data_IF_110767005598
#
_entry.id   IF_110767005598
#
_cell.length_a   1.000
_cell.length_b   1.000
_cell.length_c   1.000
_cell.angle_alpha   90.00
_cell.angle_beta   90.00
_cell.angle_gamma   90.00
#
_symmetry.space_group_name_H-M   'P 1'
#
loop_
_entity.id
_entity.type
_entity.pdbx_description
1 polymer ?
#
# COMPACT_ATOMS: atom_id res chain seq x y z
N UNK A 1 11.06 43.37 14.56
CA UNK A 1 11.30 43.05 14.54
C UNK A 1 10.98 43.27 14.69
N UNK A 2 11.06 43.52 14.52
CA UNK A 2 10.80 43.13 15.10
C UNK A 2 10.68 42.79 15.76
N UNK A 3 10.73 42.79 15.62
CA UNK A 3 10.38 41.90 15.79
C UNK A 3 9.99 41.21 15.59
N UNK A 4 9.85 41.07 15.05
CA UNK A 4 8.50 40.61 15.30
C UNK A 4 8.95 40.01 14.94
N UNK A 5 9.28 40.36 15.10
CA UNK A 5 9.15 39.92 14.81
C UNK A 5 9.41 39.04 14.91
N UNK A 6 9.76 38.96 14.92
CA UNK A 6 9.31 38.65 15.13
C UNK A 6 9.03 37.97 15.55
N UNK A 7 9.47 37.85 15.46
CA UNK A 7 8.70 37.00 16.45
C UNK A 7 8.12 35.97 16.46
N UNK A 8 7.16 35.48 16.21
CA UNK A 8 6.47 34.58 15.80
C UNK A 8 6.59 33.09 16.05
N UNK A 9 8.14 33.18 15.61
CA UNK A 9 8.74 31.82 15.22
C UNK A 9 8.93 30.73 16.52
N UNK A 10 9.21 31.59 17.77
CA UNK A 10 9.23 31.05 18.97
C UNK A 10 8.06 29.95 19.47
N UNK A 11 6.69 30.49 18.58
CA UNK A 11 5.69 29.27 18.86
C UNK A 11 6.12 28.31 18.70
N UNK A 12 7.00 27.86 17.73
CA UNK A 12 7.20 26.76 17.38
C UNK A 12 8.36 26.23 17.59
N UNK A 13 8.84 26.45 19.08
CA UNK A 13 10.15 25.55 19.78
C UNK A 13 9.33 25.11 20.55
N UNK A 14 9.75 23.47 20.30
CA UNK A 14 8.93 22.44 21.26
C UNK A 14 9.35 22.82 22.56
N UNK A 15 10.92 23.42 22.94
CA UNK A 15 10.74 23.04 24.13
C UNK A 15 10.50 24.41 24.91
N UNK A 16 9.07 25.25 24.05
CA UNK A 16 8.46 26.09 25.08
C UNK A 16 6.96 25.80 25.29
N UNK A 17 6.77 24.29 24.50
CA UNK A 17 5.53 24.29 24.64
C UNK A 17 5.24 22.27 24.82
N UNK A 18 5.81 21.95 25.89
CA UNK A 18 6.22 20.85 26.41
C UNK A 18 5.13 19.62 25.93
N UNK A 19 3.90 19.80 25.77
CA UNK A 19 3.43 19.03 24.94
C UNK A 19 2.97 19.40 23.61
N UNK A 20 3.84 19.70 22.91
CA UNK A 20 3.90 20.06 21.42
C UNK A 20 5.08 18.93 20.52
N UNK A 21 5.61 18.11 21.29
CA UNK A 21 6.73 17.28 21.04
C UNK A 21 5.92 16.39 20.95
N UNK A 22 4.95 15.71 21.37
CA UNK A 22 4.01 14.48 21.85
C UNK A 22 2.93 14.21 20.61
N UNK A 23 2.34 15.82 20.59
CA UNK A 23 1.61 15.14 19.49
C UNK A 23 2.22 15.50 17.97
N UNK A 24 3.55 16.13 17.47
CA UNK A 24 4.33 16.12 16.75
C UNK A 24 4.68 14.26 16.18
N UNK A 25 5.19 13.39 17.22
CA UNK A 25 5.37 12.36 17.52
C UNK A 25 4.26 11.17 16.79
N UNK A 26 2.74 11.60 17.16
CA UNK A 26 1.94 11.02 17.06
C UNK A 26 1.21 10.98 15.35
N UNK A 27 1.87 12.13 14.82
CA UNK A 27 1.26 12.78 13.49
C UNK A 27 2.39 12.24 12.82
N UNK A 28 3.78 12.24 12.86
CA UNK A 28 4.84 11.37 12.63
C UNK A 28 4.50 9.87 12.35
N UNK A 29 4.42 9.27 13.31
CA UNK A 29 4.07 8.07 13.59
C UNK A 29 2.70 7.56 12.46
N UNK A 30 1.74 8.07 12.63
CA UNK A 30 0.48 8.02 11.50
C UNK A 30 0.71 8.18 9.86
N UNK A 31 1.70 9.09 9.74
CA UNK A 31 2.47 9.45 8.40
C UNK A 31 3.24 8.32 7.97
N UNK A 32 3.98 7.80 9.04
CA UNK A 32 5.12 6.98 8.63
C UNK A 32 4.03 5.93 8.62
N UNK A 33 3.55 5.25 9.44
CA UNK A 33 2.36 3.98 9.07
C UNK A 33 1.04 4.18 7.65
N UNK A 34 1.35 5.34 7.10
CA UNK A 34 0.04 5.45 5.89
C UNK A 34 1.23 5.63 4.98
N UNK A 35 2.84 5.67 5.17
CA UNK A 35 3.62 5.40 3.91
C UNK A 35 3.75 3.91 3.73
N UNK A 36 4.06 3.59 4.89
CA UNK A 36 4.07 1.67 5.02
C UNK A 36 3.06 0.90 4.38
N UNK A 37 1.93 1.01 4.43
CA UNK A 37 0.47 0.53 3.95
C UNK A 37 0.81 1.21 2.34
N UNK A 38 1.11 2.18 2.23
CA UNK A 38 1.05 2.94 0.63
C UNK A 38 2.07 1.84 -0.03
N UNK A 39 3.54 1.54 0.12
CA UNK A 39 4.47 0.66 0.02
C UNK A 39 3.55 -0.24 -0.43
N UNK A 40 3.30 -1.33 1.12
CA UNK A 40 2.64 -2.49 1.05
C UNK A 40 1.72 -2.70 -0.36
N UNK A 41 0.89 -1.76 -0.46
CA UNK A 41 -0.09 -2.38 -1.13
C UNK A 41 0.09 -2.14 -3.03
N UNK A 42 1.36 -1.02 -2.99
CA UNK A 42 2.29 -0.73 -4.13
C UNK A 42 2.95 -2.11 -4.62
N UNK A 43 3.66 -2.38 -3.59
CA UNK A 43 4.33 -4.05 -4.14
C UNK A 43 3.71 -5.22 -4.21
N UNK A 44 2.16 -5.33 -3.25
CA UNK A 44 1.31 -6.43 -3.80
C UNK A 44 0.43 -5.91 -5.46
N UNK A 45 0.12 -4.86 -5.10
CA UNK A 45 -1.06 -4.73 -6.78
C UNK A 45 0.80 -5.31 -7.97
N UNK A 46 2.64 -4.33 -7.64
CA UNK A 46 3.00 -5.16 -8.86
C UNK A 46 2.94 -6.81 -9.01
N UNK A 47 3.22 -7.32 -7.90
CA UNK A 47 3.30 -8.55 -7.79
C UNK A 47 2.00 -9.19 -8.53
N UNK A 48 0.66 -9.33 -8.45
CA UNK A 48 -0.20 -9.17 -9.08
C UNK A 48 -0.21 -8.73 -10.72
N UNK A 49 0.16 -7.40 -10.90
CA UNK A 49 -0.04 -7.42 -12.34
C UNK A 49 1.30 -8.18 -13.04
N UNK A 50 2.36 -8.23 -12.01
CA UNK A 50 3.36 -9.03 -13.04
C UNK A 50 3.10 -10.08 -13.32
N UNK A 51 2.27 -10.94 -12.08
CA UNK A 51 1.43 -12.61 -12.12
C UNK A 51 0.73 -12.50 -13.47
N UNK A 52 -0.17 -11.45 -13.71
CA UNK A 52 -0.65 -11.35 -14.60
C UNK A 52 -0.37 -11.90 -15.99
N UNK A 53 0.29 -10.58 -16.06
CA UNK A 53 1.36 -10.23 -17.47
C UNK A 53 1.93 -12.00 -17.56
N UNK A 54 2.48 -12.64 -16.65
CA UNK A 54 3.26 -13.44 -16.84
C UNK A 54 2.10 -14.93 -17.64
N UNK A 55 1.09 -14.58 -17.12
CA UNK A 55 0.23 -15.82 -17.19
C UNK A 55 -0.40 -15.14 -18.70
N UNK A 56 -1.00 -14.12 -18.87
CA UNK A 56 -1.46 -14.08 -20.39
C UNK A 56 -0.25 -14.02 -21.28
N UNK A 57 1.07 -13.60 -21.11
CA UNK A 57 2.03 -13.74 -21.51
C UNK A 57 2.87 -15.59 -22.06
N UNK A 58 2.16 -16.24 -21.09
CA UNK A 58 2.64 -17.67 -21.45
C UNK A 58 4.11 -17.32 -20.99
N UNK A 59 4.60 -17.07 -19.77
CA UNK A 59 5.92 -17.17 -19.21
C UNK A 59 6.00 -18.24 -18.83
N UNK A 60 7.45 -18.62 -18.84
CA UNK A 60 8.48 -20.23 -18.60
C UNK A 60 7.88 -20.20 -17.28
N UNK A 61 6.96 -21.29 -16.79
CA UNK A 61 7.00 -21.34 -15.34
C UNK A 61 8.13 -22.18 -14.36
N UNK A 62 9.47 -22.40 -15.47
CA UNK A 62 10.08 -22.81 -14.60
C UNK A 62 11.00 -21.92 -14.59
N UNK A 63 10.90 -20.91 -14.87
CA UNK A 63 11.95 -19.43 -14.63
C UNK A 63 11.42 -19.25 -13.28
N UNK A 64 12.69 -19.37 -12.31
CA UNK A 64 12.86 -19.15 -10.91
C UNK A 64 11.90 -17.68 -10.32
N UNK A 65 12.49 -16.22 -11.18
CA UNK A 65 11.27 -15.40 -11.47
C UNK A 65 10.27 -15.33 -11.68
N UNK A 66 9.60 -16.28 -12.41
CA UNK A 66 8.00 -16.04 -12.77
C UNK A 66 7.28 -16.99 -11.61
N UNK A 67 8.09 -18.16 -10.79
CA UNK A 67 7.73 -19.13 -9.95
C UNK A 67 7.82 -18.58 -8.61
N UNK A 68 8.63 -17.52 -8.40
CA UNK A 68 8.17 -16.54 -7.34
C UNK A 68 7.05 -15.88 -7.35
N UNK A 69 7.72 -15.04 -8.37
CA UNK A 69 5.81 -14.02 -8.63
C UNK A 69 4.56 -15.27 -8.41
N UNK A 70 4.83 -16.22 -9.12
CA UNK A 70 3.23 -17.19 -8.83
C UNK A 70 2.90 -17.72 -7.45
N UNK A 71 4.30 -18.13 -6.71
CA UNK A 71 3.93 -18.38 -5.32
C UNK A 71 3.53 -17.20 -3.85
N UNK A 72 4.27 -16.05 -4.64
CA UNK A 72 4.08 -14.39 -3.94
C UNK A 72 2.54 -14.42 -3.95
N UNK A 73 1.95 -14.16 -5.08
CA UNK A 73 1.13 -13.63 -5.74
C UNK A 73 -0.35 -14.58 -5.24
N UNK A 74 -0.20 -15.50 -5.44
CA UNK A 74 -0.68 -16.90 -5.07
C UNK A 74 -1.22 -16.76 -3.26
N UNK A 75 -0.51 -16.49 -2.61
CA UNK A 75 -0.40 -16.29 -1.33
C UNK A 75 -1.26 -14.97 -1.01
N UNK A 76 -0.92 -13.95 -1.70
CA UNK A 76 -1.62 -12.49 -1.48
C UNK A 76 -2.99 -12.40 -2.03
N UNK A 77 -3.39 -13.58 -2.64
CA UNK A 77 -4.29 -13.46 -3.49
C UNK A 77 -5.55 -13.48 -2.47
N UNK A 78 -4.75 -14.42 -0.99
CA UNK A 78 -5.93 -14.99 -0.54
C UNK A 78 -6.80 -16.16 -0.94
N UNK A 79 -8.16 -15.81 -0.82
CA UNK A 79 -9.19 -16.42 -1.24
C UNK A 79 -9.99 -15.91 -2.02
N UNK A 80 -9.46 -14.82 -2.73
CA UNK A 80 -9.94 -14.01 -4.17
C UNK A 80 -8.87 -14.86 -5.55
N UNK A 81 -8.69 -15.89 -5.05
CA UNK A 81 -7.78 -16.28 -6.13
C UNK A 81 -9.01 -17.26 -7.34
N UNK A 82 -10.24 -17.61 -6.68
CA UNK A 82 -11.23 -18.45 -7.22
C UNK A 82 -12.98 -18.19 -7.32
N UNK A 83 -12.59 -16.34 -7.23
CA UNK A 83 -14.39 -15.85 -7.01
C UNK A 83 -14.63 -15.91 -8.32
N UNK A 84 -14.22 -15.76 -9.58
CA UNK A 84 -14.32 -16.11 -11.20
C UNK A 84 -13.85 -17.09 -11.46
N UNK A 85 -14.80 -17.60 -12.05
CA UNK A 85 -14.18 -19.08 -12.55
C UNK A 85 -14.67 -18.99 -14.10
N UNK A 86 -14.26 -18.32 -15.47
CA UNK A 86 -14.75 -18.67 -16.70
C UNK A 86 -13.72 -19.40 -17.14
N UNK A 87 -14.27 -20.02 -18.29
CA UNK A 87 -13.96 -21.11 -19.26
C UNK A 87 -12.93 -21.08 -19.49
N UNK A 88 -12.29 -20.05 -19.70
CA UNK A 88 -10.67 -19.42 -19.98
C UNK A 88 -10.02 -18.93 -18.73
N UNK A 89 -9.17 -19.69 -18.37
CA UNK A 89 -8.30 -19.79 -17.14
C UNK A 89 -7.48 -18.76 -17.01
N UNK A 90 -6.97 -17.81 -18.30
CA UNK A 90 -6.15 -16.95 -18.55
C UNK A 90 -7.10 -16.00 -17.86
N UNK A 91 -8.52 -15.29 -18.92
CA UNK A 91 -9.52 -14.65 -18.02
C UNK A 91 -9.47 -15.03 -16.60
N UNK A 92 -9.84 -16.10 -15.84
CA UNK A 92 -9.86 -15.91 -14.14
C UNK A 92 -9.17 -15.59 -13.75
N UNK A 93 -7.96 -15.55 -14.07
CA UNK A 93 -6.69 -15.05 -13.72
C UNK A 93 -7.17 -13.35 -13.33
N UNK A 94 -6.98 -12.42 -14.94
CA UNK A 94 -7.35 -11.25 -14.92
C UNK A 94 -8.05 -11.31 -13.74
N UNK A 95 -9.62 -11.51 -13.87
CA UNK A 95 -10.36 -10.87 -13.21
C UNK A 95 -9.96 -11.60 -11.75
N UNK A 96 -9.90 -12.43 -11.37
CA UNK A 96 -9.47 -12.56 -9.72
C UNK A 96 -8.47 -11.81 -9.18
N UNK A 97 -7.24 -11.69 -9.85
CA UNK A 97 -6.02 -10.96 -9.14
C UNK A 97 -6.24 -9.33 -9.25
N UNK A 98 -7.10 -9.02 -10.30
CA UNK A 98 -7.82 -7.66 -10.24
C UNK A 98 -8.17 -7.51 -9.77
N UNK A 99 -9.37 -7.92 -9.09
CA UNK A 99 -10.15 -7.61 -7.85
C UNK A 99 -9.47 -7.91 -6.68
N UNK A 100 -8.60 -8.67 -6.26
CA UNK A 100 -7.85 -8.78 -5.16
C UNK A 100 -7.09 -7.45 -5.12
N UNK A 101 -6.46 -6.96 -6.37
CA UNK A 101 -5.46 -6.05 -6.58
C UNK A 101 -6.49 -4.72 -5.88
N UNK A 102 -7.91 -4.58 -6.37
CA UNK A 102 -8.69 -3.55 -6.30
C UNK A 102 -9.38 -3.47 -4.63
N UNK A 103 -9.07 -3.95 -3.52
CA UNK A 103 -9.65 -4.64 -2.97
C UNK A 103 -8.54 -3.84 -2.08
N UNK A 104 -7.65 -4.69 -1.76
CA UNK A 104 -5.72 -4.30 -1.61
C UNK A 104 -6.16 -2.75 -1.24
N UNK A 105 -6.13 -2.17 -2.41
CA UNK A 105 -6.17 -0.49 -2.83
C UNK A 105 -7.51 0.01 -2.15
N UNK A 106 -8.10 -0.23 -2.13
CA UNK A 106 -9.88 0.63 -1.25
C UNK A 106 -9.02 0.59 0.15
N UNK A 107 -8.82 -1.02 0.82
CA UNK A 107 -8.94 -0.96 2.02
C UNK A 107 -7.57 -0.49 2.52
N UNK A 108 -6.24 -0.19 1.81
CA UNK A 108 -5.38 0.06 2.00
C UNK A 108 -5.41 1.88 2.21
N UNK A 109 -6.34 2.33 1.56
CA UNK A 109 -6.87 3.85 1.38
C UNK A 109 -7.75 4.09 2.64
N UNK A 110 -8.60 2.97 2.56
CA UNK A 110 -9.39 3.12 3.86
C UNK A 110 -8.43 3.24 5.59
N UNK A 111 -7.61 2.30 5.56
CA UNK A 111 -6.92 2.40 6.60
C UNK A 111 -5.76 3.87 6.58
N UNK A 112 -5.45 4.46 5.51
CA UNK A 112 -4.69 5.38 5.25
C UNK A 112 -5.55 6.26 5.49
N UNK A 113 -6.56 6.68 5.14
CA UNK A 113 -7.60 7.79 5.92
C UNK A 113 -7.95 7.82 7.04
N UNK A 114 -7.99 6.70 7.76
CA UNK A 114 -8.01 6.73 9.15
C UNK A 114 -7.14 7.14 10.22
N UNK A 115 -5.74 6.88 9.72
CA UNK A 115 -4.61 6.87 10.03
C UNK A 115 -4.21 8.53 9.97
N UNK A 116 -4.53 9.35 8.71
CA UNK A 116 -4.77 10.81 8.58
C UNK A 116 -5.36 11.58 9.54
N UNK A 117 -6.84 11.04 9.80
CA UNK A 117 -7.92 11.79 10.42
C UNK A 117 -8.12 12.00 11.56
N UNK A 118 -6.59 11.74 12.28
CA UNK A 118 -6.21 12.16 13.48
C UNK A 118 -5.49 12.83 14.09
#
# INVERSE_FOLDING_TARGET
MPRMSYRGYNDTDPRLHPGYGRESRREQGGETLARVINVVVGLVTTVFVLHVVFVVAGANKHNGFVSLVHQVAKALVLGFGDVFTPDDAKIGVVLNYGLAAIIYAVVGQLIVRALRRR
#
